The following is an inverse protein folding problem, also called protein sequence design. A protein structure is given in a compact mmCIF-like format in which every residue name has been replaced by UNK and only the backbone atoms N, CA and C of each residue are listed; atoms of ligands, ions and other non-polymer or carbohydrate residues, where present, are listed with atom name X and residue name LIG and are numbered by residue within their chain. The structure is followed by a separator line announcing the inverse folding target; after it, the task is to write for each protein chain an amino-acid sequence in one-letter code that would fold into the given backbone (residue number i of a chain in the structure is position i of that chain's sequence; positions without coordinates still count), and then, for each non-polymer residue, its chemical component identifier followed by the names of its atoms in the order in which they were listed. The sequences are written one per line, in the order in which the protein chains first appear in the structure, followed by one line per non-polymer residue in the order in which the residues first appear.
data_IF_985050656326
#
_entry.id   IF_985050656326
#
_cell.length_a   1.000
_cell.length_b   1.000
_cell.length_c   1.000
_cell.angle_alpha   90.00
_cell.angle_beta   90.00
_cell.angle_gamma   90.00
#
_symmetry.space_group_name_H-M   'P 1'
#
loop_
_entity.id
_entity.type
_entity.pdbx_description
1 polymer ?
#
# COMPACT_ATOMS: atom_id res chain seq x y z
N UNK A 1 15.95 -3.31 6.33
CA UNK A 1 15.24 -3.39 5.36
C UNK A 1 14.45 -2.29 5.11
N UNK A 2 13.28 -1.52 5.72
CA UNK A 2 12.65 -0.31 6.08
C UNK A 2 13.17 1.25 5.71
N UNK A 3 15.10 0.89 6.85
CA UNK A 3 15.52 2.62 6.48
C UNK A 3 15.87 2.66 4.90
N UNK A 4 15.84 1.56 4.40
CA UNK A 4 16.71 1.09 2.95
C UNK A 4 15.29 2.18 1.82
N UNK A 5 14.30 1.48 1.87
CA UNK A 5 13.01 1.81 1.20
C UNK A 5 12.57 3.06 1.68
N UNK A 6 12.72 3.82 3.08
CA UNK A 6 12.76 5.41 3.19
C UNK A 6 13.57 6.26 2.38
N UNK A 7 14.97 5.70 2.75
CA UNK A 7 15.87 5.98 1.94
C UNK A 7 15.96 6.54 0.47
N UNK A 8 15.96 5.16 -0.21
CA UNK A 8 14.90 5.76 -2.01
C UNK A 8 13.83 6.26 -2.02
N UNK A 9 12.78 6.51 -1.38
CA UNK A 9 11.73 7.10 -1.37
C UNK A 9 12.55 8.58 -1.41
N UNK A 10 13.31 9.36 -0.07
CA UNK A 10 13.65 10.31 0.06
C UNK A 10 14.72 10.81 -1.02
N UNK A 11 15.73 9.80 -1.26
CA UNK A 11 16.69 10.33 -2.51
C UNK A 11 16.14 10.69 -4.07
N UNK A 12 14.99 9.65 -4.35
CA UNK A 12 13.97 9.55 -5.83
C UNK A 12 13.28 10.99 -5.72
N UNK A 13 13.19 11.60 -4.56
CA UNK A 13 12.50 12.53 -4.51
C UNK A 13 13.18 13.96 -4.57
N UNK A 14 14.80 13.83 -4.12
CA UNK A 14 15.23 14.64 -4.32
C UNK A 14 16.32 14.93 -5.59
N UNK A 15 16.54 13.90 -6.27
CA UNK A 15 17.11 13.17 -7.87
C UNK A 15 15.93 13.88 -8.59
N UNK A 16 14.60 14.33 -8.54
CA UNK A 16 13.63 14.69 -9.08
C UNK A 16 13.69 16.36 -9.49
N UNK A 17 14.41 17.23 -8.45
CA UNK A 17 13.78 18.22 -8.22
C UNK A 17 14.57 18.99 -9.01
N UNK A 18 16.06 18.92 -9.84
CA UNK A 18 16.64 19.62 -11.01
C UNK A 18 15.58 19.20 -12.20
N UNK A 19 14.42 18.27 -12.36
CA UNK A 19 14.13 18.36 -13.33
C UNK A 19 12.48 18.57 -13.40
N UNK A 20 12.32 19.86 -12.10
CA UNK A 20 10.49 20.57 -11.85
C UNK A 20 10.45 21.15 -13.02
N UNK A 21 9.50 20.98 -13.51
CA UNK A 21 9.00 22.17 -14.97
C UNK A 21 7.71 22.37 -14.04
N UNK A 22 7.68 23.49 -13.88
CA UNK A 22 6.19 24.21 -13.13
C UNK A 22 5.35 24.52 -14.60
N UNK A 23 5.77 24.00 -15.54
CA UNK A 23 4.64 23.92 -17.02
C UNK A 23 4.42 22.86 -17.39
N UNK A 24 4.49 21.47 -16.46
CA UNK A 24 3.51 20.41 -16.22
C UNK A 24 2.46 20.74 -15.93
N UNK A 25 2.80 21.23 -14.84
CA UNK A 25 1.15 21.88 -13.98
C UNK A 25 0.02 22.54 -15.37
N UNK A 26 -0.75 21.62 -15.47
CA UNK A 26 -2.07 22.82 -16.18
C UNK A 26 -2.87 23.76 -15.70
N UNK A 27 -3.42 24.32 -16.19
CA UNK A 27 -4.03 25.53 -15.83
C UNK A 27 -5.10 25.00 -14.39
N UNK A 28 -5.14 25.28 -13.40
CA UNK A 28 -5.70 24.54 -11.86
C UNK A 28 -7.32 24.23 -12.45
N UNK A 29 -7.14 23.43 -12.06
CA UNK A 29 -9.26 22.61 -12.10
C UNK A 29 -9.91 23.79 -11.76
N UNK A 30 -11.24 23.72 -12.19
CA UNK A 30 -12.53 23.99 -10.84
C UNK A 30 -12.58 23.68 -9.15
N UNK A 31 -12.44 24.88 -8.64
CA UNK A 31 -12.27 24.26 -7.33
C UNK A 31 -13.11 23.19 -6.89
N UNK A 32 -14.61 23.23 -7.27
CA UNK A 32 -15.69 21.95 -7.07
C UNK A 32 -14.95 20.53 -7.54
N UNK A 33 -14.31 20.92 -8.47
CA UNK A 33 -13.68 19.41 -9.16
C UNK A 33 -12.29 19.05 -8.35
N UNK A 34 -11.92 19.54 -8.15
CA UNK A 34 -10.49 19.39 -6.96
C UNK A 34 -11.05 18.58 -5.50
N UNK A 35 -12.09 19.44 -5.07
CA UNK A 35 -12.29 19.18 -3.65
C UNK A 35 -12.86 17.96 -3.81
N UNK A 36 -14.04 17.39 -4.88
CA UNK A 36 -14.39 15.92 -5.45
C UNK A 36 -13.54 15.48 -5.03
N UNK A 37 -12.05 15.33 -6.42
CA UNK A 37 -11.51 14.51 -6.33
C UNK A 37 -10.23 14.07 -5.54
N UNK A 38 -10.18 15.08 -4.33
CA UNK A 38 -9.64 14.97 -3.21
C UNK A 38 -10.43 14.11 -2.34
N UNK A 39 -11.21 14.57 -1.77
CA UNK A 39 -12.31 14.10 -1.16
C UNK A 39 -12.61 12.09 -1.33
N UNK A 40 -12.68 12.21 -2.64
CA UNK A 40 -12.80 11.01 -3.49
C UNK A 40 -11.10 10.07 -3.14
N UNK A 41 -9.88 10.58 -2.82
CA UNK A 41 -8.78 9.75 -3.49
C UNK A 41 -8.07 9.84 -2.03
N UNK A 42 -8.59 10.86 -1.48
CA UNK A 42 -8.42 11.09 0.32
C UNK A 42 -8.12 10.04 1.30
N UNK A 43 -9.39 8.57 1.55
CA UNK A 43 -9.51 7.26 2.40
C UNK A 43 -8.32 6.63 1.29
N UNK A 44 -8.19 6.24 -0.03
CA UNK A 44 -7.14 5.57 -0.67
C UNK A 44 -6.15 5.63 0.19
N UNK A 45 -5.25 7.14 -0.04
CA UNK A 45 -4.17 7.62 -0.14
C UNK A 45 -3.67 7.59 1.39
N UNK A 46 -4.78 7.52 2.41
CA UNK A 46 -4.55 7.76 3.54
C UNK A 46 -4.15 5.96 4.05
N UNK A 47 -5.60 5.20 3.91
CA UNK A 47 -5.16 3.77 3.61
C UNK A 47 -4.00 2.96 3.23
N UNK A 48 -3.37 4.00 2.23
CA UNK A 48 -2.22 3.16 1.55
C UNK A 48 -0.75 3.02 2.49
N UNK A 49 -1.06 4.61 3.09
CA UNK A 49 0.29 4.80 3.83
C UNK A 49 0.18 4.42 5.27
N UNK A 50 -0.87 3.97 5.47
CA UNK A 50 -1.22 3.37 7.29
C UNK A 50 -0.89 1.77 7.18
N UNK A 51 -0.05 1.47 8.58
CA UNK A 51 0.74 0.11 8.89
C UNK A 51 0.22 -0.02 10.22
N UNK A 52 -1.14 -0.28 10.26
CA UNK A 52 -1.85 -0.57 11.64
C UNK A 52 -1.22 -1.84 11.83
N UNK A 53 -0.99 -3.03 10.91
CA UNK A 53 -0.30 -4.49 11.13
C UNK A 53 0.48 -4.60 11.80
N UNK A 54 1.30 -3.66 12.01
CA UNK A 54 2.63 -3.58 13.03
C UNK A 54 2.21 -3.28 14.70
N UNK A 55 1.26 -2.40 14.92
CA UNK A 55 1.02 -2.02 15.91
C UNK A 55 0.59 -3.49 17.27
N UNK A 56 0.50 -4.43 16.84
CA UNK A 56 -0.23 -5.75 17.76
C UNK A 56 1.43 -6.39 18.00
N UNK A 57 2.43 -6.67 17.14
CA UNK A 57 3.57 -7.26 17.50
C UNK A 57 4.62 -5.78 18.24
N UNK A 58 4.42 -4.55 17.85
CA UNK A 58 4.98 -3.68 18.39
C UNK A 58 4.62 -3.23 19.66
N UNK A 59 3.45 -3.36 20.32
CA UNK A 59 2.61 -3.29 21.73
C UNK A 59 3.37 -4.60 22.63
N UNK A 60 3.04 -5.89 21.94
CA UNK A 60 3.56 -6.89 22.64
C UNK A 60 5.07 -7.24 22.38
N UNK A 61 5.98 -6.79 21.72
CA UNK A 61 7.47 -6.31 22.05
C UNK A 61 7.71 -5.35 23.29
N UNK A 62 6.72 -3.91 23.19
CA UNK A 62 7.20 -2.99 23.96
C UNK A 62 6.86 -3.75 25.59
N UNK A 63 5.89 -4.40 25.38
CA UNK A 63 5.54 -4.91 26.82
C UNK A 63 6.10 -6.19 27.39
N UNK A 64 7.18 -6.90 26.33
CA UNK A 64 8.25 -7.84 26.93
C UNK A 64 9.48 -6.48 28.02
N UNK A 65 9.51 -5.47 27.29
CA UNK A 65 10.55 -4.75 28.10
C UNK A 65 10.25 -3.47 28.70
N UNK A 66 8.93 -3.42 29.20
CA UNK A 66 8.35 -2.31 29.91
C UNK A 66 7.84 -3.33 31.13
N UNK A 67 7.33 -2.75 32.79
CA UNK A 67 6.84 -3.40 33.43
C UNK A 67 5.56 -2.79 33.37
N UNK A 68 4.89 -1.67 33.03
CA UNK A 68 4.00 -1.16 33.12
C UNK A 68 3.16 -1.55 31.46
N UNK A 69 1.92 -2.40 31.61
CA UNK A 69 1.14 -2.50 30.49
C UNK A 69 0.87 -1.30 29.81
N UNK A 70 0.46 -0.23 30.32
CA UNK A 70 -0.41 0.87 30.47
C UNK A 70 0.84 1.77 29.43
N UNK A 71 1.91 1.82 29.92
CA UNK A 71 3.02 2.42 29.46
C UNK A 71 3.77 2.02 28.01
N UNK A 72 3.79 0.93 27.94
CA UNK A 72 3.99 0.29 26.69
C UNK A 72 3.47 0.61 25.68
N UNK A 73 1.76 0.59 25.69
CA UNK A 73 0.52 0.64 24.76
C UNK A 73 1.01 1.64 24.35
N UNK A 74 1.05 3.25 25.15
CA UNK A 74 1.31 4.69 25.14
C UNK A 74 2.62 4.80 24.06
N UNK A 75 4.22 4.06 24.33
CA UNK A 75 4.74 4.09 23.73
C UNK A 75 4.81 3.67 22.32
N UNK A 76 4.09 2.67 22.41
CA UNK A 76 4.21 1.78 20.75
C UNK A 76 3.18 3.03 19.96
N UNK A 77 2.04 3.76 20.63
CA UNK A 77 1.09 4.48 19.79
C UNK A 77 2.02 5.96 19.38
N UNK A 78 2.84 6.64 20.36
CA UNK A 78 3.90 7.44 20.21
C UNK A 78 4.60 7.15 19.15
N UNK A 79 5.46 5.99 19.11
CA UNK A 79 6.57 5.85 17.98
C UNK A 79 5.94 5.61 16.92
N UNK A 80 4.74 4.84 16.13
CA UNK A 80 3.70 4.83 15.36
C UNK A 80 3.53 6.42 14.85
N UNK A 81 2.78 7.23 15.57
CA UNK A 81 2.30 8.58 15.28
C UNK A 81 3.78 9.19 14.43
N UNK A 82 5.20 9.48 15.16
CA UNK A 82 6.30 10.03 15.04
C UNK A 82 6.58 8.98 13.62
N UNK A 83 6.75 7.92 13.41
CA UNK A 83 7.00 7.01 12.20
C UNK A 83 5.80 7.61 11.51
N UNK A 84 4.93 7.14 11.45
CA UNK A 84 3.67 8.17 10.54
C UNK A 84 4.00 9.41 9.55
N UNK A 85 4.15 10.50 11.04
CA UNK A 85 4.46 12.02 10.20
C UNK A 85 5.50 12.08 9.27
N UNK A 86 6.87 11.14 9.76
CA UNK A 86 7.81 11.00 9.15
C UNK A 86 7.56 10.18 7.22
N UNK A 87 7.01 9.45 7.17
CA UNK A 87 6.60 8.34 6.21
C UNK A 87 5.67 9.47 5.32
N UNK A 88 4.67 9.94 5.68
CA UNK A 88 3.67 11.28 5.35
C UNK A 88 4.72 12.02 4.35
N UNK A 89 5.44 12.91 5.26
CA UNK A 89 6.51 13.91 4.97
C UNK A 89 6.74 13.70 3.61
N UNK A 90 7.44 12.34 3.86
CA UNK A 90 8.84 11.98 2.56
C UNK A 90 8.10 11.57 1.52
N UNK A 91 6.76 11.06 1.56
CA UNK A 91 6.10 10.58 0.21
C UNK A 91 5.42 11.54 -0.37
N UNK A 92 4.94 12.38 0.37
CA UNK A 92 4.12 14.16 -0.06
C UNK A 92 5.27 14.65 -0.78
N UNK A 93 6.68 14.87 -0.22
CA UNK A 93 7.57 15.27 -0.75
C UNK A 93 8.28 14.75 -2.05
N UNK A 94 8.08 13.99 -2.19
CA UNK A 94 8.36 12.97 -3.54
C UNK A 94 7.13 12.62 -4.46
N UNK A 95 5.76 12.84 -3.92
CA UNK A 95 5.04 13.15 -4.65
C UNK A 95 4.52 14.28 -5.56
N UNK A 96 5.15 15.49 -4.78
CA UNK A 96 4.88 17.01 -5.65
C UNK A 96 6.15 16.90 -6.43
N UNK A 97 7.37 15.94 -5.93
CA UNK A 97 8.69 16.32 -6.38
C UNK A 97 8.31 15.40 -8.07
N UNK A 98 7.45 14.01 -8.23
CA UNK A 98 6.99 13.73 -9.08
C UNK A 98 5.91 14.41 -10.08
N UNK A 99 4.71 15.33 -9.10
CA UNK A 99 4.18 15.73 -10.10
C UNK A 99 5.02 17.17 -10.98
N UNK A 100 6.20 17.78 -10.19
CA UNK A 100 6.86 18.34 -11.10
C UNK A 100 7.71 18.49 -12.27
N UNK A 101 8.13 16.77 -12.46
CA UNK A 101 9.28 16.61 -13.40
C UNK A 101 8.15 15.56 -14.30
N UNK A 102 7.17 15.33 -13.79
CA UNK A 102 6.41 14.43 -15.42
C UNK A 102 5.12 15.27 -15.63
N UNK A 103 5.28 14.78 -17.03
CA UNK A 103 3.82 15.39 -17.64
C UNK A 103 2.91 14.84 -17.77
N UNK A 104 1.86 15.21 -18.10
CA UNK A 104 0.62 14.91 -17.84
C UNK A 104 0.35 13.41 -19.04
N UNK A 105 0.86 13.69 -19.83
CA UNK A 105 0.75 12.53 -21.19
C UNK A 105 1.73 11.59 -20.74
N UNK A 106 2.90 11.57 -19.92
CA UNK A 106 3.65 10.37 -19.67
C UNK A 106 2.72 9.92 -18.42
N UNK A 107 1.79 10.48 -17.57
CA UNK A 107 1.33 9.80 -16.52
C UNK A 107 0.09 9.16 -17.17
N UNK A 108 -0.76 9.24 -18.46
CA UNK A 108 -1.96 8.71 -18.78
C UNK A 108 -0.91 7.54 -19.40
N UNK A 109 -0.42 7.65 -20.29
CA UNK A 109 0.04 6.48 -21.01
C UNK A 109 0.25 5.14 -19.99
N UNK A 110 1.04 6.03 -19.02
CA UNK A 110 1.65 4.86 -17.78
C UNK A 110 0.13 4.44 -17.02
N UNK A 111 -0.69 4.73 -17.13
CA UNK A 111 -1.63 4.18 -16.21
C UNK A 111 -1.99 3.57 -17.14
N UNK A 112 -2.42 3.71 -18.45
CA UNK A 112 -2.95 2.81 -19.80
C UNK A 112 -2.21 1.60 -19.63
N UNK A 113 -0.36 1.69 -19.63
CA UNK A 113 0.01 0.47 -19.86
C UNK A 113 0.22 -0.10 -18.54
N UNK A 114 -0.42 0.24 -17.51
CA UNK A 114 -0.36 -0.34 -16.07
C UNK A 114 0.64 -0.84 -15.44
N UNK A 115 1.93 0.84 -15.66
CA UNK A 115 3.20 0.95 -15.39
C UNK A 115 2.99 2.01 -13.93
N UNK A 116 3.56 1.56 -12.95
CA UNK A 116 3.58 1.91 -11.71
C UNK A 116 4.08 3.53 -11.45
N UNK A 117 3.75 4.47 -11.10
CA UNK A 117 4.68 5.59 -10.85
C UNK A 117 6.23 5.59 -10.59
N UNK A 118 6.69 5.00 -10.02
CA UNK A 118 8.02 5.03 -9.86
C UNK A 118 9.12 4.32 -11.40
N UNK A 119 8.13 3.26 -11.99
CA UNK A 119 8.66 3.12 -12.95
C UNK A 119 8.88 4.02 -14.21
N UNK A 120 8.01 4.86 -14.06
CA UNK A 120 7.94 6.01 -15.26
C UNK A 120 8.84 6.73 -14.91
N UNK A 121 9.23 7.46 -13.72
CA UNK A 121 10.18 8.28 -13.32
C UNK A 121 11.27 7.61 -13.18
N UNK A 122 12.21 6.14 -13.34
CA UNK A 122 12.76 5.67 -13.89
C UNK A 122 13.24 5.58 -15.40
N UNK A 123 12.13 6.13 -15.82
CA UNK A 123 12.28 6.08 -17.48
C UNK A 123 12.27 7.44 -18.56
N UNK A 124 11.90 8.07 -17.11
CA UNK A 124 12.12 9.64 -17.86
C UNK A 124 13.22 10.67 -17.26
N UNK A 125 13.45 9.92 -16.26
CA UNK A 125 14.91 10.47 -15.41
C UNK A 125 16.03 9.92 -15.97
N UNK A 126 17.13 10.40 -16.40
CA UNK A 126 18.43 10.11 -17.04
C UNK A 126 19.13 9.42 -15.67
N UNK A 127 19.64 7.97 -15.66
CA UNK A 127 20.74 7.53 -14.72
C UNK A 127 20.05 5.79 -14.37
N UNK A 128 21.28 5.32 -15.04
CA UNK A 128 21.01 3.69 -14.35
C UNK A 128 20.52 3.29 -12.98
N UNK A 129 21.29 3.91 -11.81
CA UNK A 129 20.94 4.52 -10.30
C UNK A 129 19.55 4.71 -9.94
N UNK A 130 19.02 5.34 -10.82
CA UNK A 130 17.32 5.51 -10.63
C UNK A 130 16.50 4.08 -10.75
N UNK A 131 16.63 3.28 -12.52
CA UNK A 131 15.96 2.43 -12.55
C UNK A 131 17.03 1.25 -11.49
N UNK A 132 17.67 1.05 -11.14
CA UNK A 132 18.17 0.01 -10.01
C UNK A 132 17.19 0.52 -8.58
N UNK A 133 17.53 1.75 -8.06
CA UNK A 133 16.21 2.02 -6.69
C UNK A 133 15.25 1.66 -7.23
N UNK A 134 14.43 2.22 -8.12
CA UNK A 134 13.01 1.76 -8.36
C UNK A 134 12.50 0.18 -8.32
N UNK A 135 13.70 -0.31 -9.10
CA UNK A 135 13.08 -1.99 -9.03
C UNK A 135 13.24 -2.65 -7.67
N UNK A 136 14.45 -1.90 -7.09
CA UNK A 136 14.39 -2.84 -5.85
C UNK A 136 13.48 -2.46 -4.77
N UNK A 137 12.88 -1.09 -4.87
CA UNK A 137 12.17 -0.61 -3.74
C UNK A 137 10.75 -1.27 -4.67
N UNK A 138 10.23 -1.47 -5.41
CA UNK A 138 9.03 -1.98 -5.72
C UNK A 138 8.74 -3.56 -5.66
N UNK A 139 9.83 -4.11 -5.64
CA UNK A 139 10.08 -6.00 -5.17
C UNK A 139 10.51 -5.97 -3.91
N UNK A 140 10.93 -4.93 -3.06
CA UNK A 140 11.06 -5.39 -1.71
C UNK A 140 9.30 -4.57 -0.87
N UNK A 141 8.93 -3.27 -1.35
CA UNK A 141 7.95 -3.18 -1.08
C UNK A 141 6.42 -4.16 -1.55
N UNK A 142 6.73 -4.67 -2.39
CA UNK A 142 5.71 -5.64 -2.88
C UNK A 142 5.82 -6.99 -1.39
N UNK A 143 7.11 -7.36 -1.42
CA UNK A 143 7.51 -8.44 -0.03
C UNK A 143 7.36 -8.30 1.39
N UNK A 144 7.33 -6.57 1.46
CA UNK A 144 7.14 -6.39 2.98
C UNK A 144 5.78 -6.24 3.05
N UNK A 145 4.92 -5.94 2.19
CA UNK A 145 3.79 -5.48 2.71
C UNK A 145 3.00 -6.92 2.40
N UNK A 146 2.95 -7.77 1.55
CA UNK A 146 2.89 -9.26 1.76
C UNK A 146 3.55 -9.29 3.12
N UNK A 147 4.06 -9.82 3.74
CA UNK A 147 4.50 -10.00 4.96
C UNK A 147 3.67 -9.44 6.23
N UNK A 148 3.75 -8.13 6.40
CA UNK A 148 3.12 -7.83 7.33
C UNK A 148 1.44 -8.14 7.54
N UNK A 149 0.88 -8.14 6.09
CA UNK A 149 -0.32 -8.43 5.73
C UNK A 149 -0.86 -9.87 6.51
N UNK A 150 0.50 -10.86 5.55
CA UNK A 150 0.40 -12.11 6.30
C UNK A 150 0.44 -12.38 7.24
N UNK A 151 1.21 -11.95 8.28
CA UNK A 151 1.40 -12.30 9.91
C UNK A 151 0.05 -11.37 10.20
N UNK A 152 -0.49 -10.72 10.23
CA UNK A 152 -1.75 -9.53 10.74
C UNK A 152 -2.82 -10.45 10.52
N UNK A 153 -2.72 -11.13 9.60
CA UNK A 153 -3.92 -11.72 9.27
C UNK A 153 -3.76 -13.15 9.99
N UNK A 154 -2.57 -13.98 10.04
CA UNK A 154 -2.28 -14.99 10.49
C UNK A 154 -2.67 -15.21 12.18
N UNK A 155 -2.18 -13.64 13.18
CA UNK A 155 -2.65 -13.63 14.45
C UNK A 155 -4.02 -13.37 13.85
N UNK A 156 -5.15 -12.84 13.76
CA UNK A 156 -6.60 -12.72 13.27
C UNK A 156 -7.21 -13.89 13.44
N UNK A 157 -6.69 -14.97 12.41
CA UNK A 157 -7.67 -16.04 12.47
C UNK A 157 -7.15 -16.64 13.52
N UNK A 158 -6.02 -16.95 14.18
CA UNK A 158 -5.83 -17.32 14.99
C UNK A 158 -6.65 -17.28 16.76
N UNK A 159 -6.78 -15.54 16.80
CA UNK A 159 -7.53 -15.24 17.72
C UNK A 159 -9.04 -15.83 17.57
N UNK A 160 -9.36 -16.02 16.36
CA UNK A 160 -10.78 -15.80 16.23
C UNK A 160 -11.11 -17.74 16.42
N UNK A 161 -10.16 -18.14 15.69
CA UNK A 161 -10.28 -19.81 15.98
C UNK A 161 -10.13 -19.87 17.57
N UNK A 162 -9.13 -20.05 17.96
CA UNK A 162 -8.84 -20.16 19.30
C UNK A 162 -10.47 -19.70 20.16
N UNK A 163 -10.66 -18.32 20.00
CA UNK A 163 -11.92 -18.05 21.00
C UNK A 163 -13.39 -18.90 20.48
N UNK A 164 -13.45 -18.95 19.14
CA UNK A 164 -14.69 -20.50 18.56
C UNK A 164 -14.69 -21.51 19.64
N UNK A 165 -13.28 -22.05 19.33
CA UNK A 165 -13.20 -23.59 20.33
C UNK A 165 -13.37 -23.54 21.59
N UNK A 166 -12.45 -22.62 22.40
CA UNK A 166 -13.07 -22.83 23.38
C UNK A 166 -13.88 -22.39 24.25
N UNK A 167 -14.97 -22.09 23.21
CA UNK A 167 -16.84 -21.78 24.09
C UNK A 167 -16.87 -23.37 23.43
N UNK A 168 -16.55 -24.56 22.82
CA UNK A 168 -16.90 -25.36 22.88
C UNK A 168 -16.14 -26.80 23.48
N UNK A 169 -14.72 -26.75 23.72
CA UNK A 169 -13.59 -27.34 23.83
C UNK A 169 -13.07 -26.85 25.16
N UNK A 170 -12.69 -27.48 26.53
CA UNK A 170 -11.79 -26.48 27.36
C UNK A 170 -10.53 -26.76 27.42
N UNK A 171 -9.89 -25.44 27.01
CA UNK A 171 -8.19 -24.80 26.82
C UNK A 171 -7.20 -25.84 26.72
N UNK A 172 -7.49 -27.01 27.68
CA UNK A 172 -6.31 -28.02 28.41
C UNK A 172 -6.53 -28.83 27.17
N UNK A 173 -7.49 -29.19 26.36
CA UNK A 173 -7.53 -30.80 25.49
C UNK A 173 -7.78 -29.87 24.29
N UNK A 174 -6.69 -28.51 24.14
CA UNK A 174 -6.67 -28.41 22.94
C UNK A 174 -5.19 -28.56 22.66
N UNK A 175 -5.05 -29.20 21.48
CA UNK A 175 -3.32 -29.15 20.68
C UNK A 175 -3.15 -27.98 19.70
N UNK A 176 -2.42 -27.29 20.26
CA UNK A 176 -1.93 -26.31 19.86
C UNK A 176 -1.01 -26.05 18.47
N UNK A 177 -0.49 -26.90 18.35
CA UNK A 177 -0.02 -27.54 16.86
C UNK A 177 -0.75 -28.17 16.09
N UNK A 178 -1.65 -28.98 16.31
CA UNK A 178 -2.73 -29.14 15.09
C UNK A 178 -3.26 -28.12 14.80
N UNK A 179 -4.06 -27.07 15.55
CA UNK A 179 -4.53 -26.18 15.73
C UNK A 179 -3.84 -24.86 14.69
N UNK A 180 -2.69 -24.80 14.33
CA UNK A 180 -1.65 -23.78 14.22
C UNK A 180 -1.74 -24.17 12.27
N UNK A 181 -1.42 -25.94 12.10
CA UNK A 181 -1.24 -26.45 11.15
C UNK A 181 -2.91 -26.17 10.35
N UNK A 182 -4.40 -26.78 11.01
CA UNK A 182 -5.14 -26.71 10.47
C UNK A 182 -5.77 -25.28 9.99
N UNK A 183 -5.29 -24.08 10.63
CA UNK A 183 -5.43 -22.84 10.81
C UNK A 183 -4.50 -22.31 9.30
N UNK A 184 -3.69 -22.65 9.05
CA UNK A 184 -2.54 -22.30 8.04
C UNK A 184 -3.18 -23.08 6.50
N UNK A 185 -3.44 -24.39 6.59
CA UNK A 185 -3.85 -24.85 5.73
C UNK A 185 -5.02 -24.60 4.87
N UNK A 186 -6.63 -24.43 6.24
CA UNK A 186 -7.77 -23.29 5.81
C UNK A 186 -7.03 -22.11 5.60
N UNK A 187 -6.17 -20.92 5.57
CA UNK A 187 -6.18 -19.95 5.01
C UNK A 187 -5.59 -20.03 3.42
N UNK A 188 -4.83 -21.10 3.18
CA UNK A 188 -4.01 -21.54 1.81
C UNK A 188 -4.97 -21.43 1.21
N UNK A 189 -6.10 -22.59 1.14
CA UNK A 189 -7.19 -23.05 0.39
C UNK A 189 -8.74 -21.99 0.46
N UNK A 190 -8.89 -21.04 1.09
CA UNK A 190 -9.17 -20.21 1.28
C UNK A 190 -8.94 -18.94 0.10
N UNK A 191 -7.89 -18.60 0.38
CA UNK A 191 -6.52 -17.78 -0.54
C UNK A 191 -6.97 -18.16 -1.90
N UNK A 192 -6.42 -19.63 -2.39
CA UNK A 192 -6.61 -20.10 -3.52
C UNK A 192 -7.91 -19.90 -4.37
N UNK A 193 -8.98 -20.22 -2.85
CA UNK A 193 -10.13 -20.37 -4.12
C UNK A 193 -10.60 -19.00 -4.35
N UNK A 194 -10.69 -18.15 -3.32
CA UNK A 194 -10.53 -16.56 -4.24
C UNK A 194 -10.19 -16.43 -4.82
N UNK A 195 -8.66 -16.39 -4.80
CA UNK A 195 -8.03 -16.35 -6.41
C UNK A 195 -8.71 -16.98 -7.79
N UNK A 196 -8.98 -18.62 -7.63
CA UNK A 196 -9.91 -19.37 -8.69
C UNK A 196 -10.98 -18.94 -9.36
N UNK A 197 -11.78 -17.50 -8.29
CA UNK A 197 -13.06 -17.49 -8.23
C UNK A 197 -12.91 -16.54 -9.06
N UNK A 198 -11.55 -15.72 -9.36
CA UNK A 198 -11.60 -14.35 -10.33
C UNK A 198 -12.51 -13.23 -9.82
N UNK A 199 -13.15 -13.74 -8.29
CA UNK A 199 -14.15 -12.80 -7.51
C UNK A 199 -12.88 -10.68 -7.49
N UNK A 200 -11.77 -10.94 -7.50
CA UNK A 200 -11.27 -9.47 -7.27
C UNK A 200 -11.03 -8.70 -8.78
N UNK A 201 -10.78 -9.86 -9.96
CA UNK A 201 -11.10 -9.41 -10.90
C UNK A 201 -12.01 -8.08 -11.56
N UNK A 202 -13.52 -9.40 -11.33
CA UNK A 202 -14.78 -8.38 -11.69
C UNK A 202 -14.86 -7.57 -10.45
N UNK A 203 -14.85 -7.76 -9.87
CA UNK A 203 -14.80 -6.33 -8.52
C UNK A 203 -14.05 -5.36 -8.57
N UNK A 204 -12.89 -5.23 -9.16
CA UNK A 204 -12.17 -4.44 -9.55
C UNK A 204 -12.47 -3.58 -10.78
N UNK A 205 -12.72 -4.45 -11.81
CA UNK A 205 -13.39 -3.94 -12.89
C UNK A 205 -14.22 -3.38 -12.90
N UNK A 206 -15.17 -3.69 -11.92
CA UNK A 206 -16.83 -3.10 -11.84
C UNK A 206 -16.15 -1.94 -10.75
N UNK A 207 -15.37 -1.86 -10.59
CA UNK A 207 -14.92 -0.52 -9.01
C UNK A 207 -14.22 0.41 -9.51
N UNK A 208 -13.57 -0.10 -10.47
CA UNK A 208 -12.50 0.57 -10.78
C UNK A 208 -12.71 0.97 -12.78
N UNK A 209 -13.59 0.57 -13.34
CA UNK A 209 -14.02 1.17 -14.59
C UNK A 209 -14.02 2.70 -14.49
N UNK A 210 -12.94 3.41 -14.85
CA UNK A 210 -13.47 4.91 -15.11
C UNK A 210 -14.50 5.51 -15.34
N UNK A 211 -15.65 5.91 -14.31
CA UNK A 211 -16.84 6.26 -15.25
C UNK A 211 -16.48 7.06 -16.30
N UNK A 212 -16.46 6.33 -17.51
CA UNK A 212 -16.04 7.14 -18.65
C UNK A 212 -17.01 8.46 -18.66
N UNK A 213 -16.18 9.41 -18.43
CA UNK A 213 -16.55 10.82 -18.47
C UNK A 213 -17.70 10.92 -20.24
N UNK A 214 -18.31 10.92 -20.17
CA UNK A 214 -19.32 11.54 -21.47
C UNK A 214 -18.87 12.08 -22.19
N UNK A 215 -17.62 12.26 -22.92
CA UNK A 215 -16.99 13.03 -24.15
C UNK A 215 -15.31 13.14 -24.52
N UNK A 216 -14.47 12.20 -23.76
CA UNK A 216 -13.50 12.20 -23.90
C UNK A 216 -12.45 11.15 -24.92
N UNK A 217 -13.02 10.15 -25.15
CA UNK A 217 -12.73 9.08 -26.18
C UNK A 217 -13.43 8.88 -27.61
N UNK A 218 -13.39 9.15 -28.77
CA UNK A 218 -13.83 8.46 -29.65
C UNK A 218 -13.14 6.65 -29.64
N UNK A 219 -14.11 6.18 -29.70
CA UNK A 219 -14.05 4.76 -30.05
C UNK A 219 -13.72 4.62 -31.19
N UNK A 220 -12.46 3.50 -31.97
CA UNK A 220 -12.47 2.69 -32.76
C UNK A 220 -11.70 1.65 -32.59
N UNK A 221 -11.50 1.09 -31.28
CA UNK A 221 -10.43 -0.35 -30.97
C UNK A 221 -11.17 -1.42 -30.18
N UNK A 222 -12.43 -1.30 -29.95
CA UNK A 222 -13.52 -2.50 -29.50
C UNK A 222 -14.16 -3.12 -30.41
N UNK A 223 -13.95 -3.43 -31.48
CA UNK A 223 -14.85 -4.06 -33.01
C UNK A 223 -13.69 -5.07 -33.40
N UNK A 224 -12.78 -5.68 -33.02
CA UNK A 224 -11.73 -6.51 -33.47
C UNK A 224 -11.00 -7.69 -32.65
N UNK A 225 -11.57 -8.09 -31.31
CA UNK A 225 -10.71 -8.74 -30.60
C UNK A 225 -12.09 -9.74 -30.41
#
# INVERSE_FOLDING_TARGET
MVCVKFGIIVVLGVVMVPYWNLNNISAFPPMAEFFRDVFLTLPFTLFSILFVQILSPMNIAYRKVESDKRIATYRAIRANRVAYIILAVAVLFFAFSFTFAISHEQAVSAFEQNISALAIAAQVIPGSVVKVMSALLNIFAILTAFLGIYLGFQEAIKGIVTNVITRFIAEEKINQKVLHVAISIGVILALWFWISTRFSDSVLHAAWQPAVWPGVLPDPLLSGL
#
